data_IF_364399117467
#
_entry.id   IF_364399117467
#
_cell.length_a   1.000
_cell.length_b   1.000
_cell.length_c   1.000
_cell.angle_alpha   90.00
_cell.angle_beta   90.00
_cell.angle_gamma   90.00
#
_symmetry.space_group_name_H-M   'P 1'
#
loop_
_entity.id
_entity.type
_entity.pdbx_description
1 polymer ?
#
# COMPACT_ATOMS: atom_id res chain seq x y z
N UNK A 1 2.11 -5.53 5.47
CA UNK A 1 3.05 -6.47 6.41
C UNK A 1 3.81 -7.25 5.46
N UNK A 2 5.49 -7.40 5.71
CA UNK A 2 5.73 -8.82 5.01
C UNK A 2 6.13 -9.72 5.55
N UNK A 3 5.98 -11.10 5.34
CA UNK A 3 5.76 -11.99 6.05
C UNK A 3 7.24 -13.19 4.88
N UNK A 4 8.51 -13.43 5.66
CA UNK A 4 9.71 -14.52 5.68
C UNK A 4 9.27 -16.16 5.11
N UNK A 5 7.23 -16.06 4.64
CA UNK A 5 6.90 -17.04 4.38
C UNK A 5 5.65 -17.15 3.39
N UNK A 6 5.93 -17.19 2.42
CA UNK A 6 4.82 -18.03 0.99
C UNK A 6 4.05 -18.16 1.55
N UNK A 7 2.28 -17.69 1.71
CA UNK A 7 1.03 -17.86 1.74
C UNK A 7 0.89 -19.58 0.54
N UNK A 8 1.29 -19.02 -0.59
CA UNK A 8 1.27 -20.34 -1.61
C UNK A 8 1.65 -21.73 -0.92
N UNK A 9 2.64 -21.75 0.17
CA UNK A 9 3.22 -22.83 0.36
C UNK A 9 2.47 -23.21 1.80
N UNK A 10 1.83 -22.27 2.42
CA UNK A 10 0.83 -22.80 3.74
C UNK A 10 -0.34 -23.02 3.23
N UNK A 11 -0.70 -23.29 1.86
CA UNK A 11 -2.29 -23.66 1.58
C UNK A 11 -1.99 -24.92 0.43
N UNK A 12 -0.41 -25.92 0.99
CA UNK A 12 -0.18 -26.96 0.32
C UNK A 12 0.23 -27.31 -1.10
N UNK A 13 0.58 -26.17 -1.65
CA UNK A 13 0.16 -25.70 -3.54
C UNK A 13 1.78 -24.82 -3.92
N UNK A 14 2.50 -25.36 -3.31
CA UNK A 14 3.76 -25.25 -3.76
C UNK A 14 5.24 -26.13 -4.27
N UNK A 15 5.81 -25.70 -5.31
CA UNK A 15 6.81 -26.47 -5.92
C UNK A 15 7.80 -26.31 -5.02
N UNK A 16 8.37 -25.71 -4.47
CA UNK A 16 9.42 -25.33 -3.36
C UNK A 16 10.35 -24.61 -4.85
N UNK A 17 9.73 -23.79 -5.74
CA UNK A 17 10.30 -23.59 -6.54
C UNK A 17 10.43 -21.79 -6.93
N UNK A 18 10.55 -21.32 -5.74
CA UNK A 18 10.41 -19.38 -6.01
C UNK A 18 11.04 -18.62 -6.66
N UNK A 19 12.13 -18.91 -7.21
CA UNK A 19 12.51 -18.31 -9.05
C UNK A 19 11.58 -18.47 -9.66
N UNK A 20 11.07 -19.42 -10.55
CA UNK A 20 10.45 -19.79 -11.30
C UNK A 20 9.53 -20.05 -11.20
N UNK A 21 8.68 -19.78 -10.02
CA UNK A 21 7.28 -19.99 -9.55
C UNK A 21 6.26 -19.22 -10.24
N UNK A 22 5.35 -19.45 -11.33
CA UNK A 22 4.63 -18.72 -12.19
C UNK A 22 3.09 -18.10 -11.48
N UNK A 23 2.97 -18.49 -9.97
CA UNK A 23 2.12 -18.56 -9.30
C UNK A 23 2.20 -16.90 -8.24
N UNK A 24 4.32 -16.47 -8.54
CA UNK A 24 4.46 -15.34 -7.86
C UNK A 24 4.46 -13.86 -7.71
N UNK A 25 3.73 -13.96 -9.21
CA UNK A 25 3.01 -12.57 -10.33
C UNK A 25 1.43 -12.65 -9.80
N UNK A 26 0.92 -13.46 -9.14
CA UNK A 26 -0.33 -13.18 -9.16
C UNK A 26 -0.62 -12.73 -7.21
N UNK A 27 -2.21 -11.57 -7.83
CA UNK A 27 -2.28 -11.29 -6.18
C UNK A 27 -3.44 -11.89 -6.21
N UNK A 28 -2.88 -12.70 -4.67
CA UNK A 28 -4.31 -13.24 -4.10
C UNK A 28 -5.31 -12.87 -3.59
N UNK A 29 -6.71 -12.76 -3.35
CA UNK A 29 -7.19 -12.13 -2.24
C UNK A 29 -7.70 -12.86 -1.10
N UNK A 30 -7.11 -12.95 0.18
CA UNK A 30 -7.36 -13.13 1.50
C UNK A 30 -9.21 -12.31 2.09
N UNK A 31 -9.82 -12.62 2.66
CA UNK A 31 -11.04 -12.12 3.32
C UNK A 31 -10.59 -12.53 5.24
N UNK A 32 -10.80 -11.31 5.92
CA UNK A 32 -10.84 -11.61 7.21
C UNK A 32 -11.74 -12.02 7.74
N UNK A 33 -12.25 -11.93 9.13
CA UNK A 33 -13.17 -12.42 9.59
C UNK A 33 -14.40 -11.64 9.46
N UNK A 34 -13.86 -10.07 9.27
CA UNK A 34 -15.40 -9.30 8.66
C UNK A 34 -15.61 -8.97 7.70
N UNK A 35 -14.88 -10.01 6.13
CA UNK A 35 -15.13 -9.86 5.43
C UNK A 35 -14.63 -9.03 4.67
N UNK A 36 -13.31 -8.22 5.10
CA UNK A 36 -12.84 -7.26 4.72
C UNK A 36 -11.57 -8.28 3.51
N UNK A 37 -11.22 -7.20 2.05
CA UNK A 37 -10.10 -7.87 1.31
C UNK A 37 -9.13 -7.27 1.58
N UNK A 38 -8.22 -8.49 1.63
CA UNK A 38 -6.49 -7.61 1.81
C UNK A 38 -6.06 -8.34 0.31
N UNK A 39 -4.66 -7.82 -0.03
CA UNK A 39 -4.01 -8.26 -1.22
C UNK A 39 -3.18 -9.40 -0.50
N UNK A 40 -2.59 -10.48 -1.25
CA UNK A 40 -1.50 -11.17 -1.21
C UNK A 40 -0.80 -11.24 -2.33
N UNK A 41 0.26 -10.59 -2.04
CA UNK A 41 1.11 -11.01 -3.05
C UNK A 41 2.40 -11.81 -2.60
N UNK A 42 3.60 -13.10 -3.84
CA UNK A 42 4.80 -13.18 -3.02
C UNK A 42 6.15 -12.51 -4.18
N UNK A 43 7.09 -13.00 -3.60
CA UNK A 43 8.27 -12.12 -4.63
C UNK A 43 9.20 -13.64 -4.66
N UNK A 44 9.98 -13.11 -5.60
CA UNK A 44 11.08 -14.35 -5.85
C UNK A 44 12.03 -14.77 -4.99
N UNK A 45 11.90 -14.34 -3.24
CA UNK A 45 12.49 -15.19 -2.61
C UNK A 45 11.59 -15.77 -1.63
N UNK A 46 10.19 -16.18 -1.93
CA UNK A 46 9.42 -16.81 -1.65
C UNK A 46 8.49 -16.09 0.00
N UNK A 47 8.78 -14.95 -0.32
CA UNK A 47 8.34 -13.73 1.08
C UNK A 47 6.53 -13.67 0.29
N UNK A 48 5.90 -13.64 1.47
CA UNK A 48 4.69 -12.71 1.20
C UNK A 48 4.59 -11.45 1.61
N UNK A 49 4.15 -10.58 0.56
CA UNK A 49 3.32 -9.11 1.50
C UNK A 49 1.93 -9.33 1.48
N UNK A 50 1.05 -8.70 2.52
CA UNK A 50 -0.27 -8.85 2.81
C UNK A 50 -0.45 -7.18 2.92
N UNK A 51 -1.30 -6.45 2.07
CA UNK A 51 -1.71 -5.48 1.55
C UNK A 51 -3.18 -5.47 2.33
N UNK A 52 -3.34 -4.18 3.03
CA UNK A 52 -4.23 -4.14 3.20
C UNK A 52 -5.56 -3.44 1.77
N UNK A 53 -6.94 -3.66 2.17
CA UNK A 53 -7.94 -3.16 1.19
C UNK A 53 -7.97 -1.93 1.02
N UNK A 54 -7.46 -0.85 1.74
CA UNK A 54 -7.98 0.31 2.12
C UNK A 54 -6.70 1.24 1.46
N UNK A 55 -6.47 1.56 0.44
CA UNK A 55 -5.27 3.01 0.45
C UNK A 55 -5.47 3.93 1.79
N UNK A 56 -3.92 3.48 2.32
CA UNK A 56 -2.97 4.26 2.94
C UNK A 56 -3.05 5.60 2.04
N UNK A 57 -3.38 6.67 2.35
CA UNK A 57 -3.38 8.39 1.87
C UNK A 57 -2.80 9.06 3.29
N UNK A 58 -1.65 9.51 3.36
CA UNK A 58 -1.27 10.76 4.33
C UNK A 58 -1.52 12.14 3.94
N UNK A 59 -1.94 12.37 2.31
CA UNK A 59 -1.93 14.03 1.94
C UNK A 59 -2.93 14.79 2.64
N UNK A 60 -3.53 14.35 3.11
CA UNK A 60 -4.57 15.54 4.07
C UNK A 60 -3.76 15.65 5.50
N UNK A 61 -2.85 14.78 5.96
CA UNK A 61 -2.21 15.05 6.94
C UNK A 61 -0.36 15.59 6.36
N UNK A 62 -0.44 15.74 4.90
CA UNK A 62 1.14 16.42 4.86
C UNK A 62 1.47 17.61 5.51
N UNK A 63 0.41 18.53 5.44
CA UNK A 63 1.26 19.51 6.01
C UNK A 63 1.41 19.41 7.59
N UNK A 64 1.02 19.15 8.34
CA UNK A 64 1.36 18.45 9.44
C UNK A 64 2.56 17.60 9.97
N UNK A 65 3.17 16.36 8.83
CA UNK A 65 4.13 16.01 8.41
C UNK A 65 4.92 16.78 8.27
N UNK A 66 5.00 17.77 7.46
CA UNK A 66 6.05 19.01 7.50
C UNK A 66 6.36 19.42 8.23
N UNK A 67 5.56 20.03 9.28
CA UNK A 67 5.66 20.85 10.12
C UNK A 67 6.51 20.03 11.36
N UNK A 68 6.45 18.51 11.32
CA UNK A 68 7.35 17.96 11.94
C UNK A 68 8.67 17.19 11.54
N UNK A 69 8.67 18.21 10.35
CA UNK A 69 9.85 17.99 9.52
C UNK A 69 10.09 16.47 8.76
N UNK A 70 9.34 16.05 8.34
CA UNK A 70 8.92 14.94 7.34
C UNK A 70 9.43 16.12 6.09
N UNK A 71 10.65 15.57 4.86
CA UNK A 71 11.20 16.60 4.25
C UNK A 71 10.83 15.04 3.00
N UNK A 72 10.18 14.01 2.88
CA UNK A 72 10.37 13.28 1.66
C UNK A 72 8.77 12.12 1.67
N UNK A 73 8.36 11.85 0.89
CA UNK A 73 6.86 11.28 0.84
C UNK A 73 7.06 10.20 -0.60
N UNK A 74 6.76 9.31 -0.13
CA UNK A 74 7.11 7.68 -0.75
C UNK A 74 5.42 7.71 -1.96
N UNK A 75 5.13 7.27 -3.30
CA UNK A 75 4.00 7.04 -3.52
C UNK A 75 4.39 5.43 -3.58
N UNK A 76 3.64 4.23 -2.92
CA UNK A 76 4.28 2.43 -3.44
C UNK A 76 3.19 2.41 -4.34
N UNK A 77 3.92 1.76 -5.51
CA UNK A 77 2.73 1.86 -6.49
C UNK A 77 2.69 0.45 -7.16
N UNK A 78 3.44 -0.44 -6.09
CA UNK A 78 3.64 -1.91 -6.51
C UNK A 78 2.13 -2.84 -6.48
N UNK A 79 0.90 -2.25 -6.06
CA UNK A 79 -0.03 -2.80 -5.94
C UNK A 79 -1.07 -2.11 -7.44
N UNK A 80 -0.61 -1.35 -7.86
CA UNK A 80 -0.85 -0.42 -8.98
C UNK A 80 -1.00 -1.39 -10.47
N UNK A 81 -2.33 -1.82 -11.10
CA UNK A 81 -2.25 -2.36 -12.26
C UNK A 81 -2.02 -2.23 -13.69
N UNK A 82 -1.88 -0.54 -13.50
CA UNK A 82 -1.41 -0.12 -14.92
C UNK A 82 -0.72 1.08 -15.00
N UNK A 83 0.10 1.64 -15.82
CA UNK A 83 1.18 2.71 -16.10
C UNK A 83 0.35 4.03 -15.69
N UNK A 84 -1.40 3.86 -15.69
CA UNK A 84 -2.07 5.37 -15.95
C UNK A 84 -2.24 5.44 -14.25
N UNK A 85 -2.36 4.36 -13.64
CA UNK A 85 -2.91 4.61 -11.90
C UNK A 85 -1.65 4.45 -11.16
N UNK A 86 -0.52 4.46 -11.66
CA UNK A 86 0.48 4.72 -11.05
C UNK A 86 0.84 6.56 -11.82
N UNK A 87 0.39 6.59 -12.60
CA UNK A 87 0.89 8.40 -12.87
C UNK A 87 -0.04 9.12 -12.10
N UNK A 88 -1.22 8.96 -12.21
CA UNK A 88 -2.80 8.97 -11.19
C UNK A 88 -2.44 9.44 -9.51
N UNK A 89 -1.57 8.44 -8.88
CA UNK A 89 -1.28 8.19 -7.77
C UNK A 89 -0.19 9.36 -7.47
N UNK A 90 0.74 9.63 -8.43
CA UNK A 90 2.05 10.19 -8.57
C UNK A 90 1.37 11.80 -8.23
N UNK A 91 0.13 12.14 -9.13
CA UNK A 91 0.12 13.34 -9.59
C UNK A 91 -0.72 13.76 -8.54
N UNK A 92 -1.13 12.76 -7.91
CA UNK A 92 -1.83 13.06 -6.60
C UNK A 92 -1.38 13.51 -5.49
N UNK A 93 -0.24 13.14 -5.32
CA UNK A 93 1.08 13.16 -4.26
C UNK A 93 1.73 14.51 -4.40
N UNK A 94 2.10 14.63 -5.54
CA UNK A 94 2.09 15.95 -6.16
C UNK A 94 1.66 17.18 -5.75
N UNK A 95 0.01 17.03 -6.35
CA UNK A 95 -0.85 18.01 -6.18
C UNK A 95 -0.89 18.29 -4.90
N UNK A 96 -1.19 17.54 -3.69
CA UNK A 96 -1.19 17.43 -2.60
C UNK A 96 -0.34 18.58 -2.24
N UNK A 97 1.19 18.37 -2.32
CA UNK A 97 2.41 18.72 -1.79
C UNK A 97 2.43 20.26 -2.46
N UNK A 98 2.01 20.46 -3.33
CA UNK A 98 1.80 21.60 -4.54
C UNK A 98 0.72 22.63 -3.49
N UNK A 99 0.20 22.12 -2.80
CA UNK A 99 -1.41 22.49 -2.19
C UNK A 99 -0.76 22.84 -1.17
N UNK A 100 -0.26 21.89 -0.19
CA UNK A 100 0.41 22.67 1.42
C UNK A 100 1.26 23.46 1.37
N UNK A 101 2.09 23.40 0.22
CA UNK A 101 3.32 24.68 0.14
C UNK A 101 2.75 26.11 0.02
N UNK A 102 1.43 26.22 -0.68
CA UNK A 102 0.53 27.25 -1.39
C UNK A 102 0.03 27.33 0.06
N UNK A 103 0.04 26.68 1.21
CA UNK A 103 -0.80 27.02 2.39
C UNK A 103 -2.34 26.67 2.33
N UNK A 104 -2.72 25.91 1.81
CA UNK A 104 -4.00 25.04 0.99
C UNK A 104 -3.69 23.50 1.56
N UNK A 105 -5.15 23.25 2.10
CA UNK A 105 -5.27 21.64 2.45
C UNK A 105 -4.79 21.13 1.17
N UNK A 106 -4.58 19.59 1.76
CA UNK A 106 -4.78 18.53 0.44
C UNK A 106 -6.01 17.42 0.32
N UNK A 107 -6.59 17.61 0.05
CA UNK A 107 -7.67 16.47 -0.10
C UNK A 107 -7.44 15.39 -0.38
N UNK A 108 -7.86 14.13 0.18
CA UNK A 108 -8.15 12.65 0.08
C UNK A 108 -7.34 11.93 -0.94
N UNK A 109 -7.51 11.41 -1.59
CA UNK A 109 -7.25 10.44 -2.99
C UNK A 109 -8.80 10.04 -3.09
N UNK A 110 -9.19 9.21 -2.14
CA UNK A 110 -10.82 8.76 -2.26
C UNK A 110 -11.30 8.98 -1.09
N UNK A 111 -12.60 8.81 -0.87
CA UNK A 111 -13.31 8.74 0.41
C UNK A 111 -13.60 7.74 0.91
N UNK A 112 -12.90 6.30 0.57
CA UNK A 112 -12.38 5.07 1.58
C UNK A 112 -11.28 5.20 1.88
N UNK A 113 -10.27 6.11 1.48
CA UNK A 113 -8.52 6.20 1.80
C UNK A 113 -8.70 6.36 3.47
N UNK A 114 -7.74 5.63 3.87
CA UNK A 114 -7.02 5.74 5.59
C UNK A 114 -6.08 6.15 5.74
N UNK A 115 -5.77 7.54 7.04
CA UNK A 115 -4.80 7.74 7.17
C UNK A 115 -4.17 6.48 8.22
N UNK A 116 -4.46 5.25 8.20
CA UNK A 116 -3.60 4.05 8.98
C UNK A 116 -3.72 4.38 10.36
N UNK A 117 -3.26 3.98 11.19
CA UNK A 117 -2.79 4.07 12.70
C UNK A 117 -1.40 5.83 12.81
N UNK A 118 -1.36 6.80 11.80
CA UNK A 118 -0.64 8.13 12.52
C UNK A 118 -1.00 8.60 13.42
N UNK A 119 -2.34 8.83 13.68
CA UNK A 119 -2.88 9.73 14.67
C UNK A 119 -3.70 8.58 16.09
N UNK A 120 -3.71 7.44 15.63
CA UNK A 120 -3.99 6.56 16.53
C UNK A 120 -3.29 6.33 18.00
N UNK A 121 -3.64 6.54 19.03
CA UNK A 121 -2.47 6.57 20.38
C UNK A 121 -2.39 4.62 20.38
N UNK A 122 -1.84 4.12 20.01
CA UNK A 122 -1.09 2.42 20.33
C UNK A 122 -1.52 2.59 22.21
N UNK A 123 -2.47 2.04 22.42
CA UNK A 123 -2.73 1.53 23.79
C UNK A 123 -1.90 0.39 24.38
#
# INVERSE_FOLDING_TARGET
MTCEHCMLQSMGDCAKTCATCARRSLKLEMRDEFDRPSIVTSDALGRAGVWQAEVLDATPQMAELMRCGVGRFGVDCRLCDSPQETAEAVRHVKAALDAVRNGKMAAPRAASATSGHLFERIG
#
